data_IF_074239404680
#
_entry.id   IF_074239404680
#
_cell.length_a   1.000
_cell.length_b   1.000
_cell.length_c   1.000
_cell.angle_alpha   90.00
_cell.angle_beta   90.00
_cell.angle_gamma   90.00
#
_symmetry.space_group_name_H-M   'P 1'
#
loop_
_entity.id
_entity.type
_entity.pdbx_description
1 polymer ?
#
# COMPACT_ATOMS: atom_id res chain seq x y z
N UNK A 1 -16.20 205.20 -110.04
CA UNK A 1 -16.59 204.04 -110.42
C UNK A 1 -15.54 202.99 -109.73
N UNK A 2 -14.21 203.36 -109.05
CA UNK A 2 -13.96 202.42 -107.97
C UNK A 2 -14.29 201.83 -106.96
N UNK A 3 -15.28 201.57 -107.05
CA UNK A 3 -16.14 201.00 -105.21
C UNK A 3 -16.60 199.37 -106.05
N UNK A 4 -17.15 199.20 -106.91
CA UNK A 4 -17.37 197.80 -107.33
C UNK A 4 -16.91 196.54 -107.36
N UNK A 5 -15.66 196.82 -107.70
CA UNK A 5 -14.73 195.61 -108.42
C UNK A 5 -14.50 194.51 -106.49
N UNK A 6 -14.23 194.87 -105.69
CA UNK A 6 -13.57 195.08 -104.38
C UNK A 6 -14.79 193.32 -104.07
N UNK A 7 -15.92 193.94 -104.07
CA UNK A 7 -17.09 193.38 -103.64
C UNK A 7 -17.01 192.05 -104.22
N UNK A 8 -17.09 191.92 -105.38
CA UNK A 8 -17.36 190.58 -106.19
C UNK A 8 -15.97 189.70 -106.22
N UNK A 9 -14.84 190.16 -105.75
CA UNK A 9 -13.50 188.90 -105.25
C UNK A 9 -13.97 188.52 -103.96
N UNK A 10 -14.24 189.17 -103.15
CA UNK A 10 -14.99 188.42 -101.81
C UNK A 10 -15.84 187.01 -101.88
N UNK A 11 -16.86 187.70 -102.81
CA UNK A 11 -17.59 186.21 -102.61
C UNK A 11 -17.70 185.47 -103.78
N UNK A 12 -16.21 185.32 -104.43
CA UNK A 12 -15.99 183.99 -105.48
C UNK A 12 -15.32 183.49 -104.70
N UNK A 13 -14.08 183.85 -103.79
CA UNK A 13 -12.84 183.45 -102.83
C UNK A 13 -13.76 182.63 -101.42
N UNK A 14 -14.74 183.14 -100.73
CA UNK A 14 -16.08 182.19 -100.27
C UNK A 14 -17.01 181.36 -100.76
N UNK A 15 -17.25 181.23 -102.29
CA UNK A 15 -17.79 180.14 -102.71
C UNK A 15 -16.41 179.03 -102.89
N UNK A 16 -15.28 179.33 -103.39
CA UNK A 16 -13.62 178.17 -103.27
C UNK A 16 -14.01 177.47 -101.88
N UNK A 17 -13.83 178.27 -100.79
CA UNK A 17 -13.87 177.61 -99.76
C UNK A 17 -14.66 176.89 -99.25
N UNK A 18 -15.98 177.53 -99.47
CA UNK A 18 -17.18 176.07 -99.30
C UNK A 18 -16.81 175.12 -100.49
N UNK A 19 -16.51 174.96 -101.64
CA UNK A 19 -16.11 174.20 -102.41
C UNK A 19 -15.22 172.88 -101.75
N UNK A 20 -13.96 173.42 -101.30
CA UNK A 20 -13.05 172.50 -101.20
C UNK A 20 -13.19 172.45 -99.22
N UNK A 21 -14.33 172.72 -98.62
CA UNK A 21 -14.82 172.20 -96.89
C UNK A 21 -16.00 171.06 -97.57
N UNK A 22 -16.52 171.21 -98.73
CA UNK A 22 -17.33 169.84 -99.05
C UNK A 22 -16.68 169.07 -99.78
N UNK A 23 -15.99 169.23 -100.78
CA UNK A 23 -14.87 168.13 -101.22
C UNK A 23 -13.84 167.73 -100.11
N UNK A 24 -13.57 168.31 -98.96
CA UNK A 24 -12.63 167.67 -98.02
C UNK A 24 -13.87 166.66 -96.88
N UNK A 25 -15.15 167.22 -96.78
CA UNK A 25 -16.40 166.54 -96.30
C UNK A 25 -16.41 165.01 -96.79
N UNK A 26 -16.54 165.38 -98.37
CA UNK A 26 -16.88 163.81 -99.08
C UNK A 26 -15.24 163.07 -98.74
N UNK A 27 -14.25 163.29 -99.15
CA UNK A 27 -12.99 162.22 -98.99
C UNK A 27 -13.01 162.00 -97.44
N UNK A 28 -13.34 163.12 -96.67
CA UNK A 28 -13.91 162.10 -95.02
C UNK A 28 -15.03 161.13 -95.13
N UNK A 29 -15.81 161.55 -95.84
CA UNK A 29 -16.94 160.08 -95.65
C UNK A 29 -17.17 158.96 -96.81
N UNK A 30 -15.83 159.24 -98.00
CA UNK A 30 -15.56 158.21 -98.80
C UNK A 30 -14.44 157.23 -97.99
N UNK A 31 -13.28 158.05 -97.61
CA UNK A 31 -12.37 157.35 -96.42
C UNK A 31 -13.05 156.70 -95.54
N UNK A 32 -14.05 156.87 -94.68
CA UNK A 32 -14.86 156.49 -93.57
C UNK A 32 -15.55 154.87 -93.78
N UNK A 33 -16.12 155.11 -95.03
CA UNK A 33 -16.62 154.03 -95.81
C UNK A 33 -15.81 152.87 -96.42
N UNK A 34 -14.78 153.52 -96.82
CA UNK A 34 -13.40 152.13 -97.21
C UNK A 34 -13.11 151.54 -95.85
N UNK A 35 -13.07 152.47 -94.87
CA UNK A 35 -12.44 151.61 -93.57
C UNK A 35 -13.40 150.64 -93.22
N UNK A 36 -15.24 151.34 -92.89
CA UNK A 36 -15.92 150.23 -92.50
C UNK A 36 -16.11 149.27 -93.55
N UNK A 37 -15.96 149.15 -95.25
CA UNK A 37 -16.34 148.37 -95.64
C UNK A 37 -14.69 147.30 -95.49
N UNK A 38 -13.59 147.76 -95.26
CA UNK A 38 -12.01 146.90 -94.80
C UNK A 38 -12.53 146.22 -93.50
N UNK A 39 -12.88 146.71 -92.64
CA UNK A 39 -13.72 145.92 -90.84
C UNK A 39 -14.16 144.90 -91.47
N UNK A 40 -15.77 145.50 -91.99
CA UNK A 40 -17.09 144.48 -92.58
C UNK A 40 -16.39 143.29 -93.15
N UNK A 41 -15.08 143.53 -94.30
CA UNK A 41 -14.71 142.23 -94.89
C UNK A 41 -13.79 141.46 -93.92
N UNK A 42 -13.34 142.21 -92.73
CA UNK A 42 -12.18 141.71 -91.89
C UNK A 42 -13.49 140.79 -91.05
N UNK A 43 -14.63 141.14 -90.77
CA UNK A 43 -15.35 140.66 -89.57
C UNK A 43 -16.41 139.32 -90.61
N UNK A 44 -16.37 139.69 -91.86
CA UNK A 44 -16.78 138.04 -92.30
C UNK A 44 -15.82 137.34 -92.39
N UNK A 45 -14.47 137.90 -93.20
CA UNK A 45 -13.40 136.52 -93.00
C UNK A 45 -13.36 135.71 -91.56
N UNK A 46 -13.52 136.61 -90.13
CA UNK A 46 -13.43 136.13 -89.00
C UNK A 46 -14.58 135.46 -88.62
N UNK A 47 -15.59 135.73 -89.02
CA UNK A 47 -17.18 134.89 -88.99
C UNK A 47 -16.81 133.87 -89.85
N UNK A 48 -16.55 133.64 -91.28
CA UNK A 48 -16.11 132.46 -92.04
C UNK A 48 -14.92 131.41 -90.75
N UNK A 49 -13.86 131.96 -90.59
CA UNK A 49 -12.63 131.29 -89.76
C UNK A 49 -13.57 130.45 -88.50
N UNK A 50 -14.46 131.24 -87.79
CA UNK A 50 -15.15 130.80 -86.85
C UNK A 50 -16.10 129.63 -87.08
N UNK A 51 -17.20 130.18 -88.13
CA UNK A 51 -17.33 128.57 -88.54
C UNK A 51 -16.36 127.20 -89.11
N UNK A 52 -15.58 127.64 -89.62
CA UNK A 52 -14.88 126.40 -90.02
C UNK A 52 -14.28 126.10 -88.91
N UNK A 53 -13.78 126.44 -87.79
CA UNK A 53 -13.16 125.94 -86.28
C UNK A 53 -14.88 125.49 -85.76
N UNK A 54 -15.90 126.04 -85.91
CA UNK A 54 -16.85 125.39 -85.26
C UNK A 54 -16.76 123.81 -86.26
N UNK A 55 -17.41 123.72 -87.10
CA UNK A 55 -16.73 122.49 -87.85
C UNK A 55 -15.84 121.49 -87.67
N UNK A 56 -14.85 122.15 -87.74
CA UNK A 56 -13.94 121.03 -87.25
C UNK A 56 -13.86 120.69 -85.84
N UNK A 57 -14.10 121.42 -84.91
CA UNK A 57 -14.38 121.02 -83.36
C UNK A 57 -16.00 120.53 -83.51
N UNK A 58 -16.72 119.97 -84.28
CA UNK A 58 -17.76 119.26 -84.23
C UNK A 58 -17.28 118.57 -84.78
N UNK A 59 -16.72 118.32 -86.34
CA UNK A 59 -16.12 116.72 -86.89
C UNK A 59 -15.13 116.13 -85.64
N UNK A 60 -14.16 116.56 -85.08
CA UNK A 60 -13.47 116.30 -83.92
C UNK A 60 -13.82 115.45 -83.10
N UNK A 61 -15.10 116.42 -82.46
CA UNK A 61 -15.90 115.99 -81.28
C UNK A 61 -17.24 114.35 -81.92
N UNK A 62 -17.50 114.36 -83.17
CA UNK A 62 -18.17 113.31 -83.53
C UNK A 62 -17.12 111.86 -83.66
N UNK A 63 -15.63 111.98 -84.20
CA UNK A 63 -15.05 111.36 -84.35
C UNK A 63 -14.46 110.80 -82.64
N UNK A 64 -14.17 111.75 -81.80
CA UNK A 64 -13.92 110.77 -80.50
C UNK A 64 -15.40 110.66 -79.70
N UNK A 65 -16.28 110.48 -79.93
CA UNK A 65 -17.69 109.85 -79.54
C UNK A 65 -17.70 108.62 -80.49
N UNK A 66 -17.34 108.59 -81.36
CA UNK A 66 -17.49 107.09 -82.34
C UNK A 66 -16.09 105.89 -81.87
N UNK A 67 -14.82 107.18 -81.79
CA UNK A 67 -14.01 106.29 -80.83
C UNK A 67 -14.34 106.19 -79.41
N UNK A 68 -14.52 106.70 -78.69
CA UNK A 68 -15.34 106.20 -77.07
C UNK A 68 -16.57 104.95 -77.44
N UNK A 69 -17.11 105.39 -78.27
CA UNK A 69 -18.00 104.00 -78.66
C UNK A 69 -17.25 102.18 -78.88
N UNK A 70 -16.67 103.04 -79.94
CA UNK A 70 -15.79 101.48 -80.07
C UNK A 70 -14.97 101.16 -78.92
N UNK A 71 -14.31 102.05 -78.27
CA UNK A 71 -13.49 101.83 -77.22
C UNK A 71 -14.22 101.07 -76.07
N UNK A 72 -15.46 101.64 -75.64
CA UNK A 72 -16.35 101.11 -74.57
C UNK A 72 -17.10 99.70 -75.38
N UNK A 73 -17.15 99.28 -76.47
CA UNK A 73 -17.31 98.04 -76.95
C UNK A 73 -16.76 96.66 -76.66
N UNK A 74 -15.08 97.66 -77.18
CA UNK A 74 -14.35 96.63 -76.78
C UNK A 74 -13.99 96.41 -75.16
N UNK A 75 -13.80 97.40 -74.51
CA UNK A 75 -13.96 96.87 -73.23
C UNK A 75 -15.19 96.17 -72.51
N UNK A 76 -16.25 96.26 -73.03
CA UNK A 76 -17.25 95.03 -72.68
C UNK A 76 -17.14 93.72 -73.16
N UNK A 77 -16.59 94.02 -74.54
CA UNK A 77 -16.29 92.67 -75.24
C UNK A 77 -14.85 91.47 -74.59
N UNK A 78 -14.08 92.49 -73.41
CA UNK A 78 -12.67 92.09 -73.26
C UNK A 78 -13.45 91.84 -71.73
N UNK A 79 -13.95 92.34 -71.02
CA UNK A 79 -14.75 91.96 -69.79
C UNK A 79 -15.54 91.11 -69.83
N UNK A 80 -16.19 90.80 -70.95
CA UNK A 80 -17.04 89.23 -71.08
C UNK A 80 -15.84 87.79 -71.12
N UNK A 81 -15.00 88.33 -72.30
CA UNK A 81 -14.11 87.40 -72.03
C UNK A 81 -13.40 87.27 -70.66
N UNK A 82 -13.05 88.08 -70.24
CA UNK A 82 -11.95 87.59 -68.82
C UNK A 82 -13.54 86.64 -67.44
N UNK A 83 -14.44 87.43 -67.73
CA UNK A 83 -15.19 87.03 -67.09
C UNK A 83 -15.63 85.22 -67.46
N UNK A 84 -15.55 84.79 -68.69
CA UNK A 84 -15.71 83.85 -69.16
C UNK A 84 -14.51 83.09 -68.52
N UNK A 85 -13.32 83.54 -68.91
CA UNK A 85 -12.08 82.81 -68.41
C UNK A 85 -12.25 82.62 -66.92
N UNK A 86 -12.76 83.79 -66.11
CA UNK A 86 -13.00 82.96 -64.65
C UNK A 86 -13.47 82.07 -64.63
N UNK A 87 -14.80 82.34 -65.41
CA UNK A 87 -16.05 80.86 -65.07
C UNK A 87 -15.20 79.44 -65.19
N UNK A 88 -14.98 79.62 -66.38
CA UNK A 88 -13.96 78.50 -67.20
C UNK A 88 -12.64 77.83 -65.63
N UNK A 89 -12.12 78.96 -65.21
CA UNK A 89 -11.21 78.30 -64.46
C UNK A 89 -11.63 78.17 -63.20
N UNK A 90 -12.89 78.40 -62.90
CA UNK A 90 -13.77 78.16 -61.71
C UNK A 90 -14.24 76.79 -62.04
N UNK A 91 -14.58 76.43 -62.74
CA UNK A 91 -14.94 75.03 -63.38
C UNK A 91 -14.14 74.32 -62.78
N UNK A 92 -12.96 74.24 -63.37
CA UNK A 92 -11.75 73.89 -63.89
C UNK A 92 -11.13 72.99 -62.46
N UNK A 93 -11.17 74.35 -61.76
CA UNK A 93 -10.68 74.11 -60.24
C UNK A 93 -11.35 73.34 -59.66
N UNK A 94 -13.18 73.55 -59.54
CA UNK A 94 -14.10 72.78 -59.07
C UNK A 94 -14.04 71.24 -59.22
N UNK A 95 -13.65 71.24 -60.55
CA UNK A 95 -13.51 69.51 -60.91
C UNK A 95 -12.37 68.98 -60.72
N UNK A 96 -11.14 69.57 -60.11
CA UNK A 96 -9.78 68.81 -59.75
C UNK A 96 -10.18 68.95 -58.56
N UNK A 97 -10.73 69.87 -57.64
CA UNK A 97 -11.16 69.75 -56.08
C UNK A 97 -11.96 68.49 -55.60
N UNK A 98 -12.85 67.81 -56.77
CA UNK A 98 -13.82 67.13 -56.89
C UNK A 98 -13.06 65.76 -56.92
N UNK A 99 -12.29 65.70 -57.85
CA UNK A 99 -11.52 64.46 -58.36
C UNK A 99 -10.52 64.20 -57.06
N UNK A 100 -9.84 65.33 -56.63
CA UNK A 100 -9.23 65.18 -55.20
C UNK A 100 -9.76 64.95 -54.28
N UNK A 101 -10.94 64.96 -53.76
CA UNK A 101 -11.86 64.67 -52.88
C UNK A 101 -12.06 63.03 -53.21
N UNK A 102 -12.76 63.05 -54.03
CA UNK A 102 -13.26 61.22 -55.01
C UNK A 102 -11.69 60.41 -54.72
N UNK A 103 -10.73 60.99 -54.91
CA UNK A 103 -9.10 59.83 -54.54
C UNK A 103 -8.94 59.95 -53.46
N UNK A 104 -9.31 60.65 -52.76
CA UNK A 104 -8.70 60.91 -51.14
C UNK A 104 -9.86 59.92 -50.61
N UNK A 105 -11.14 60.55 -50.71
CA UNK A 105 -12.10 59.21 -50.21
C UNK A 105 -12.17 57.94 -50.68
N UNK A 106 -12.05 57.34 -51.54
CA UNK A 106 -11.32 56.40 -52.10
C UNK A 106 -10.43 55.14 -51.29
N UNK A 107 -9.02 56.50 -51.48
CA UNK A 107 -8.22 56.10 -50.59
C UNK A 107 -8.84 55.54 -49.25
N UNK A 108 -9.38 56.42 -48.36
CA UNK A 108 -9.64 56.62 -46.91
C UNK A 108 -10.66 55.22 -46.60
N UNK A 109 -11.56 54.64 -47.43
CA UNK A 109 -12.47 54.14 -47.48
C UNK A 109 -11.74 52.12 -47.62
N UNK A 110 -10.83 52.28 -48.98
CA UNK A 110 -9.72 50.75 -48.75
C UNK A 110 -8.88 50.89 -47.37
N UNK A 111 -8.54 52.07 -46.98
CA UNK A 111 -7.29 51.53 -45.53
C UNK A 111 -8.32 51.40 -44.72
N UNK A 112 -9.27 51.58 -44.14
CA UNK A 112 -10.45 51.42 -43.27
C UNK A 112 -10.84 50.21 -43.80
N UNK A 113 -11.10 49.73 -44.93
CA UNK A 113 -11.41 48.29 -45.52
C UNK A 113 -10.15 47.12 -45.04
N UNK A 114 -8.50 47.45 -45.39
CA UNK A 114 -8.08 46.76 -45.24
C UNK A 114 -7.63 46.92 -43.37
N UNK A 115 -7.40 47.78 -42.97
CA UNK A 115 -7.13 48.07 -41.62
C UNK A 115 -8.50 47.51 -40.79
N UNK A 116 -9.38 47.16 -40.94
CA UNK A 116 -10.43 46.38 -40.40
C UNK A 116 -10.97 44.89 -40.81
N UNK A 117 -10.57 44.61 -42.02
CA UNK A 117 -10.16 43.51 -42.60
C UNK A 117 -8.82 42.81 -41.89
N UNK A 118 -7.63 43.28 -41.80
CA UNK A 118 -6.96 42.62 -40.71
C UNK A 118 -6.73 42.60 -39.14
N UNK A 119 -7.76 43.72 -38.78
CA UNK A 119 -8.01 43.26 -37.04
C UNK A 119 -9.03 42.01 -36.99
N UNK A 120 -9.92 41.87 -38.23
CA UNK A 120 -11.28 41.18 -38.41
C UNK A 120 -9.58 39.35 -37.72
N UNK A 121 -9.30 39.35 -39.14
CA UNK A 121 -8.30 38.47 -39.04
C UNK A 121 -7.50 38.44 -37.93
N UNK A 122 -6.94 39.14 -37.07
CA UNK A 122 -6.28 39.27 -35.43
C UNK A 122 -7.24 38.91 -34.77
N UNK A 123 -8.19 39.52 -34.82
CA UNK A 123 -9.11 38.89 -33.82
C UNK A 123 -9.37 37.27 -34.10
N UNK A 124 -10.31 37.09 -35.21
CA UNK A 124 -10.13 35.66 -35.75
C UNK A 124 -8.97 34.90 -35.06
N UNK A 125 -8.24 35.04 -35.71
CA UNK A 125 -6.91 34.40 -35.00
C UNK A 125 -6.38 34.23 -33.63
N UNK A 126 -6.54 35.01 -33.07
CA UNK A 126 -6.77 35.32 -31.24
C UNK A 126 -7.80 34.48 -30.79
N UNK A 127 -9.28 34.58 -31.38
CA UNK A 127 -10.20 33.64 -30.76
C UNK A 127 -9.73 31.91 -31.24
N UNK A 128 -9.55 31.59 -32.03
CA UNK A 128 -9.37 30.39 -32.32
C UNK A 128 -7.38 30.01 -31.96
N UNK A 129 -6.75 30.55 -31.18
CA UNK A 129 -5.63 30.24 -30.88
C UNK A 129 -5.95 30.29 -29.02
N UNK A 130 -7.27 31.18 -28.55
CA UNK A 130 -7.59 30.61 -27.41
C UNK A 130 -8.63 29.27 -26.95
N UNK A 131 -9.52 29.09 -28.31
CA UNK A 131 -10.07 27.89 -28.60
C UNK A 131 -9.55 26.76 -28.45
N UNK A 132 -8.13 26.82 -29.56
CA UNK A 132 -7.31 25.64 -29.49
C UNK A 132 -6.21 25.25 -28.41
N UNK A 133 -6.19 26.55 -26.58
CA UNK A 133 -5.44 26.30 -25.69
C UNK A 133 -6.08 25.68 -24.96
N UNK A 134 -7.72 25.69 -25.25
CA UNK A 134 -9.01 25.78 -24.30
C UNK A 134 -9.14 24.21 -24.40
N UNK A 135 -9.37 23.61 -25.76
CA UNK A 135 -9.65 22.62 -25.87
C UNK A 135 -8.08 21.45 -25.72
N UNK A 136 -7.36 21.75 -25.91
CA UNK A 136 -5.62 21.16 -25.69
C UNK A 136 -6.11 21.01 -23.76
N UNK A 137 -6.31 21.89 -22.87
CA UNK A 137 -6.22 21.88 -22.01
C UNK A 137 -7.86 20.90 -21.21
N UNK A 138 -8.89 20.96 -21.96
CA UNK A 138 -10.12 20.09 -21.41
C UNK A 138 -9.75 18.81 -22.24
N UNK A 139 -8.57 18.94 -22.78
CA UNK A 139 -8.26 17.20 -23.10
C UNK A 139 -7.52 16.42 -22.51
N UNK A 140 -6.32 17.50 -22.10
CA UNK A 140 -5.67 16.90 -20.75
C UNK A 140 -6.38 16.60 -19.39
N UNK A 141 -7.10 17.74 -19.03
CA UNK A 141 -8.31 16.94 -17.98
C UNK A 141 -8.83 16.04 -17.94
N UNK A 142 -9.69 15.72 -19.28
CA UNK A 142 -10.01 14.30 -19.61
C UNK A 142 -9.16 13.43 -19.43
N UNK A 143 -7.70 13.49 -19.78
CA UNK A 143 -7.19 12.39 -20.04
C UNK A 143 -6.53 12.34 -18.12
N UNK A 144 -6.22 13.10 -17.64
CA UNK A 144 -5.80 12.81 -16.52
C UNK A 144 -7.11 12.21 -15.30
N UNK A 145 -8.11 12.55 -15.76
CA UNK A 145 -9.38 12.36 -15.03
C UNK A 145 -9.87 10.52 -15.33
N UNK A 146 -9.19 10.26 -16.48
CA UNK A 146 -9.49 8.59 -16.88
C UNK A 146 -8.56 7.95 -16.53
N UNK A 147 -7.17 8.36 -16.75
CA UNK A 147 -5.90 7.83 -15.84
C UNK A 147 -6.23 7.94 -14.36
N UNK A 148 -6.99 8.44 -13.64
CA UNK A 148 -7.04 8.56 -12.22
C UNK A 148 -7.99 7.36 -11.46
N UNK A 149 -9.15 7.52 -12.91
CA UNK A 149 -10.68 6.89 -12.42
C UNK A 149 -10.02 5.41 -13.15
N UNK A 150 -8.93 5.03 -13.78
CA UNK A 150 -8.14 3.68 -14.18
C UNK A 150 -7.58 3.35 -13.12
N UNK A 151 -6.36 4.12 -12.27
CA UNK A 151 -5.69 4.00 -11.07
C UNK A 151 -6.46 3.27 -9.93
N UNK A 152 -7.37 4.04 -9.81
CA UNK A 152 -8.72 3.88 -8.55
C UNK A 152 -8.71 2.55 -8.58
N UNK A 153 -9.59 2.12 -10.30
CA UNK A 153 -10.62 1.12 -10.46
C UNK A 153 -9.28 -0.15 -10.28
N UNK A 154 -8.47 -0.02 -10.46
CA UNK A 154 -7.23 -1.16 -10.12
C UNK A 154 -6.91 -1.24 -8.67
N UNK A 155 -6.95 -0.13 -8.35
CA UNK A 155 -6.15 -0.64 -6.70
C UNK A 155 -7.35 -1.22 -5.93
N UNK A 156 -9.06 -0.88 -6.24
CA UNK A 156 -10.10 -1.13 -5.62
C UNK A 156 -10.37 -2.59 -6.33
N UNK A 157 -9.76 -2.86 -7.22
CA UNK A 157 -10.16 -4.27 -7.86
C UNK A 157 -8.96 -5.54 -7.04
N UNK A 158 -7.77 -4.64 -7.04
CA UNK A 158 -6.80 -5.11 -6.07
C UNK A 158 -6.71 -5.69 -4.51
N UNK A 159 -7.35 -4.98 -4.00
CA UNK A 159 -8.13 -4.95 -2.81
C UNK A 159 -8.88 -5.26 -2.53
N UNK A 160 -10.10 -6.12 -3.96
CA UNK A 160 -11.06 -6.42 -3.51
C UNK A 160 -10.25 -8.03 -3.84
N UNK A 161 -9.35 -8.24 -4.81
CA UNK A 161 -9.30 -9.70 -4.82
C UNK A 161 -8.00 -9.93 -3.77
N UNK A 162 -7.36 -9.60 -3.22
CA UNK A 162 -6.92 -9.41 -1.90
C UNK A 162 -7.46 -10.15 -0.81
N UNK A 163 -8.78 -9.02 -0.80
CA UNK A 163 -9.98 -9.69 0.41
C UNK A 163 -10.83 -10.71 -0.14
N UNK A 164 -10.84 -11.60 -1.25
CA UNK A 164 -11.08 -12.51 -1.23
C UNK A 164 -10.73 -13.68 -1.48
N UNK A 165 -8.58 -12.96 -1.41
CA UNK A 165 -7.75 -14.27 -1.15
C UNK A 165 -7.76 -14.48 0.18
N UNK A 166 -8.03 -13.89 0.98
CA UNK A 166 -7.92 -13.26 2.51
C UNK A 166 -8.99 -14.26 2.88
N UNK A 167 -10.07 -14.15 2.36
CA UNK A 167 -11.29 -14.30 2.73
C UNK A 167 -11.26 -16.35 2.57
N UNK A 168 -10.77 -16.61 1.21
CA UNK A 168 -10.55 -18.07 1.11
C UNK A 168 -9.85 -18.54 1.55
N UNK A 169 -8.85 -18.22 2.24
CA UNK A 169 -7.39 -18.88 2.93
C UNK A 169 -8.01 -18.57 4.08
N UNK A 170 -8.78 -17.88 4.95
CA UNK A 170 -9.73 -18.06 5.96
C UNK A 170 -10.57 -18.92 6.00
N UNK A 171 -11.19 -19.28 5.03
CA UNK A 171 -11.83 -20.24 5.07
C UNK A 171 -11.40 -21.95 5.14
N UNK A 172 -10.32 -22.17 3.94
CA UNK A 172 -9.75 -23.19 4.02
C UNK A 172 -8.79 -23.38 5.71
N UNK A 173 -8.21 -22.47 5.86
CA UNK A 173 -8.12 -22.59 7.84
C UNK A 173 -9.33 -23.12 8.72
N UNK A 174 -10.15 -22.53 8.70
CA UNK A 174 -11.83 -22.78 9.17
C UNK A 174 -11.59 -24.26 9.27
N UNK A 175 -11.85 -24.64 7.81
CA UNK A 175 -12.15 -25.90 7.59
C UNK A 175 -11.21 -27.36 7.87
N UNK A 176 -9.81 -27.05 7.67
CA UNK A 176 -8.78 -27.56 8.28
C UNK A 176 -8.78 -27.94 9.67
N UNK A 177 -9.05 -26.65 10.33
CA UNK A 177 -9.47 -26.62 12.03
C UNK A 177 -10.89 -27.63 12.66
N UNK A 178 -11.77 -27.40 11.37
CA UNK A 178 -13.20 -27.99 11.72
C UNK A 178 -12.42 -29.77 11.50
N UNK A 179 -12.14 -29.96 10.65
CA UNK A 179 -11.33 -31.63 10.52
C UNK A 179 -10.66 -32.01 11.10
N UNK A 180 -9.25 -31.18 11.94
CA UNK A 180 -8.78 -31.23 13.17
C UNK A 180 -10.15 -31.91 14.55
N UNK A 181 -11.23 -31.01 14.31
CA UNK A 181 -11.08 -31.26 15.97
C UNK A 181 -12.07 -32.16 15.86
N UNK A 182 -13.01 -32.54 14.41
CA UNK A 182 -13.48 -33.90 14.14
C UNK A 182 -12.50 -35.07 14.35
N UNK A 183 -11.25 -34.98 13.91
CA UNK A 183 -10.35 -36.06 14.11
C UNK A 183 -10.15 -36.23 16.05
N UNK A 184 -10.14 -35.46 16.97
CA UNK A 184 -9.14 -35.10 18.14
C UNK A 184 -11.26 -36.08 18.60
N UNK A 185 -12.14 -35.40 18.50
CA UNK A 185 -13.46 -36.08 18.81
C UNK A 185 -13.46 -37.49 18.76
N UNK A 186 -12.94 -38.35 17.11
CA UNK A 186 -13.19 -39.55 17.36
C UNK A 186 -12.19 -39.78 17.67
N UNK A 187 -10.84 -39.64 17.85
CA UNK A 187 -9.86 -40.05 18.73
C UNK A 187 -10.39 -40.24 20.18
N UNK A 188 -10.85 -39.05 20.96
CA UNK A 188 -11.15 -39.27 22.27
C UNK A 188 -12.46 -40.09 22.44
N UNK A 189 -13.24 -40.29 21.39
CA UNK A 189 -14.42 -41.53 21.84
C UNK A 189 -14.02 -42.65 21.08
N UNK A 190 -12.65 -42.90 20.87
CA UNK A 190 -12.04 -44.51 20.58
C UNK A 190 -11.51 -44.73 21.85
N UNK A 191 -10.60 -43.71 22.27
CA UNK A 191 -9.55 -43.48 23.85
C UNK A 191 -10.58 -43.78 24.91
N UNK A 192 -11.92 -43.09 25.20
CA UNK A 192 -13.15 -43.54 26.46
C UNK A 192 -13.53 -44.98 26.31
N UNK A 193 -13.66 -45.33 24.77
CA UNK A 193 -14.21 -46.79 24.67
C UNK A 193 -13.30 -47.72 24.88
N UNK A 194 -11.98 -47.90 24.60
CA UNK A 194 -10.41 -48.47 25.26
C UNK A 194 -10.74 -48.71 26.70
N UNK A 195 -10.81 -47.45 27.26
CA UNK A 195 -10.80 -47.20 28.54
C UNK A 195 -11.68 -47.85 29.09
N UNK A 196 -13.09 -47.59 28.97
CA UNK A 196 -14.63 -48.70 29.08
C UNK A 196 -13.24 -50.62 29.60
N UNK A 197 -13.15 -50.91 27.99
CA UNK A 197 -13.07 -52.21 27.96
C UNK A 197 -11.82 -52.36 29.15
N UNK A 198 -10.97 -51.97 29.30
CA UNK A 198 -9.72 -52.20 30.19
C UNK A 198 -10.45 -52.00 31.36
N UNK A 199 -11.28 -50.96 31.60
CA UNK A 199 -11.80 -51.48 33.28
C UNK A 199 -12.70 -52.69 33.45
N UNK A 200 -13.58 -53.25 32.41
CA UNK A 200 -14.61 -54.48 32.52
C UNK A 200 -13.43 -55.42 32.26
N UNK A 201 -12.34 -55.65 31.39
CA UNK A 201 -11.11 -56.62 31.92
C UNK A 201 -10.20 -56.43 33.60
N UNK A 202 -10.50 -55.55 34.19
CA UNK A 202 -9.62 -55.49 35.37
C UNK A 202 -10.71 -55.89 36.00
N UNK A 203 -12.16 -55.14 36.12
CA UNK A 203 -13.18 -55.71 37.10
C UNK A 203 -12.96 -57.03 37.61
N UNK A 204 -13.07 -57.84 35.49
CA UNK A 204 -13.48 -59.31 35.70
C UNK A 204 -12.39 -59.98 35.96
N UNK A 205 -10.82 -59.24 35.79
CA UNK A 205 -9.36 -60.18 36.46
C UNK A 205 -9.67 -60.34 38.12
N UNK A 206 -10.06 -58.61 38.87
CA UNK A 206 -10.26 -58.74 40.10
C UNK A 206 -11.37 -59.83 40.60
N UNK A 207 -12.65 -59.75 39.59
CA UNK A 207 -13.87 -60.89 40.26
C UNK A 207 -12.92 -62.16 40.35
N UNK A 208 -12.09 -62.74 39.10
CA UNK A 208 -11.72 -63.94 39.16
C UNK A 208 -10.32 -64.31 40.65
N UNK A 209 -9.66 -63.55 40.24
CA UNK A 209 -8.83 -63.54 41.93
C UNK A 209 -9.84 -63.69 43.56
N UNK A 210 -11.11 -62.95 43.46
CA UNK A 210 -11.76 -62.99 44.34
C UNK A 210 -12.24 -64.89 44.28
N UNK A 211 -12.55 -64.82 43.30
CA UNK A 211 -13.18 -66.62 43.09
C UNK A 211 -12.37 -67.29 43.70
N UNK A 212 -11.03 -67.20 43.20
CA UNK A 212 -9.55 -67.81 43.54
C UNK A 212 -9.61 -67.82 44.67
N UNK A 213 -9.37 -66.85 45.57
CA UNK A 213 -8.94 -66.87 47.00
C UNK A 213 -10.04 -67.23 47.77
N UNK A 214 -11.80 -67.55 47.55
CA UNK A 214 -12.74 -67.84 47.82
C UNK A 214 -12.46 -69.55 48.09
N UNK A 215 -12.12 -70.05 46.70
CA UNK A 215 -11.81 -71.38 46.53
C UNK A 215 -10.75 -71.72 47.11
N UNK A 216 -9.72 -71.49 47.26
CA UNK A 216 -8.89 -71.63 48.20
C UNK A 216 -8.85 -71.56 49.88
N UNK A 217 -9.29 -70.63 49.92
CA UNK A 217 -10.03 -70.70 51.56
C UNK A 217 -11.23 -71.56 52.05
N UNK A 218 -11.73 -72.15 50.73
CA UNK A 218 -12.61 -73.05 51.53
C UNK A 218 -11.90 -74.62 51.47
N UNK A 219 -11.30 -74.67 50.67
CA UNK A 219 -9.90 -75.87 50.62
C UNK A 219 -8.89 -75.62 51.52
N UNK A 220 -9.02 -74.79 52.08
CA UNK A 220 -8.29 -74.79 53.56
C UNK A 220 -8.96 -75.00 54.58
N UNK A 221 -10.38 -74.61 54.27
CA UNK A 221 -11.04 -75.21 55.40
C UNK A 221 -11.29 -76.28 55.67
N UNK A 222 -11.38 -77.00 54.07
CA UNK A 222 -12.21 -78.65 54.33
C UNK A 222 -10.61 -79.73 54.84
N UNK A 223 -9.19 -78.73 54.49
CA UNK A 223 -8.11 -79.41 55.01
C UNK A 223 -8.17 -79.54 56.64
N UNK A 224 -8.35 -78.38 56.92
CA UNK A 224 -8.73 -78.02 58.67
C UNK A 224 -9.27 -79.45 58.88
N UNK A 225 -10.59 -79.38 58.61
CA UNK A 225 -12.02 -80.50 59.04
C UNK A 225 -11.40 -81.82 58.77
N UNK A 226 -11.08 -82.14 57.69
CA UNK A 226 -10.01 -83.46 57.45
C UNK A 226 -8.61 -83.72 58.53
N UNK A 227 -7.94 -82.73 58.34
CA UNK A 227 -7.03 -83.16 59.81
C UNK A 227 -7.44 -83.13 61.04
N UNK A 228 -8.69 -82.71 61.38
CA UNK A 228 -9.52 -82.64 62.56
C UNK A 228 -10.25 -84.01 62.62
N UNK A 229 -10.85 -84.17 61.61
CA UNK A 229 -11.34 -85.83 61.63
C UNK A 229 -10.39 -86.87 61.83
N UNK A 230 -8.78 -86.91 61.26
CA UNK A 230 -7.45 -87.46 61.24
C UNK A 230 -7.29 -87.69 62.99
N UNK A 231 -6.98 -86.34 63.58
CA UNK A 231 -6.85 -86.33 65.07
C UNK A 231 -7.92 -87.21 66.09
N UNK A 232 -9.12 -86.83 65.51
CA UNK A 232 -10.62 -87.17 66.00
C UNK A 232 -9.86 -89.19 65.83
N UNK A 233 -9.82 -90.07 64.73
CA UNK A 233 -9.52 -90.96 64.75
C UNK A 233 -8.20 -91.65 65.39
N UNK A 234 -6.98 -90.82 65.27
CA UNK A 234 -5.98 -91.14 65.75
C UNK A 234 -6.19 -91.06 67.40
N UNK A 235 -7.01 -90.47 67.73
CA UNK A 235 -7.45 -90.19 69.56
C UNK A 235 -8.20 -91.29 69.29
N UNK A 236 -9.17 -92.04 69.16
CA UNK A 236 -9.96 -92.85 69.46
C UNK A 236 -9.34 -94.53 69.53
N UNK A 237 -8.35 -94.59 68.30
CA UNK A 237 -7.41 -95.32 67.95
C UNK A 237 -6.76 -95.30 69.00
N UNK A 238 -5.74 -94.42 69.65
CA UNK A 238 -4.74 -94.42 71.28
C UNK A 238 -6.16 -95.33 72.40
N UNK A 239 -6.83 -94.51 72.55
CA UNK A 239 -8.18 -94.77 73.54
C UNK A 239 -8.13 -96.13 74.12
N UNK A 240 -8.47 -96.46 72.41
CA UNK A 240 -8.89 -98.35 71.99
C UNK A 240 -7.74 -99.42 72.59
N UNK A 241 -6.49 -98.74 71.94
CA UNK A 241 -4.96 -99.33 72.32
C UNK A 241 -4.87 -99.47 73.63
N UNK A 242 -5.26 -98.10 74.49
CA UNK A 242 -4.79 -98.06 75.87
C UNK A 242 -5.66 -99.13 76.73
N UNK A 243 -7.08 -99.32 76.18
CA UNK A 243 -8.46 -99.86 76.81
C UNK A 243 -7.98 -101.62 76.18
N UNK A 244 -7.06 -101.86 75.18
CA UNK A 244 -6.46 -103.17 75.06
C UNK A 244 -5.26 -103.49 75.84
N UNK A 245 -4.19 -102.56 76.25
CA UNK A 245 -3.15 -102.96 76.95
C UNK A 245 -4.03 -103.04 78.45
N UNK A 246 -4.58 -102.20 79.04
CA UNK A 246 -5.82 -102.33 80.67
C UNK A 246 -6.04 -103.99 80.66
N UNK A 247 -7.46 -103.79 79.26
CA UNK A 247 -7.69 -105.45 79.41
C UNK A 247 -6.95 -106.98 79.11
N UNK A 248 -5.40 -106.41 78.48
CA UNK A 248 -4.48 -107.37 78.64
C UNK A 248 -3.82 -107.44 79.85
N UNK A 249 -3.45 -106.48 80.52
CA UNK A 249 -2.59 -106.59 82.17
C UNK A 249 -4.19 -107.26 83.03
N UNK A 250 -5.26 -106.83 82.99
CA UNK A 250 -6.42 -107.59 83.74
C UNK A 250 -6.30 -109.45 83.10
N UNK A 251 -6.10 -109.45 82.09
CA UNK A 251 -5.85 -111.04 81.69
C UNK A 251 -4.82 -111.22 82.20
N UNK A 252 -3.57 -110.99 81.99
CA UNK A 252 -1.90 -111.43 82.51
C UNK A 252 -2.46 -111.62 84.06
N UNK A 253 -3.34 -110.93 84.77
CA UNK A 253 -3.48 -110.83 86.33
C UNK A 253 -4.55 -112.25 86.18
N UNK A 254 -5.42 -112.46 85.61
CA UNK A 254 -6.12 -113.80 85.57
C UNK A 254 -5.54 -115.22 85.58
N UNK A 255 -4.86 -114.86 84.13
CA UNK A 255 -3.80 -115.92 84.02
C UNK A 255 -2.86 -116.03 85.28
N UNK A 256 -2.47 -115.31 86.00
CA UNK A 256 -1.32 -115.58 86.98
C UNK A 256 -2.77 -116.26 88.23
N UNK A 257 -3.48 -115.41 88.23
CA UNK A 257 -4.50 -116.40 89.10
C UNK A 257 -4.93 -117.78 88.79
N UNK A 258 -5.73 -118.35 87.59
CA UNK A 258 -5.34 -119.91 86.98
C UNK A 258 -4.29 -120.53 87.45
N UNK A 259 -3.42 -119.75 87.29
CA UNK A 259 -1.91 -120.77 87.65
C UNK A 259 -1.48 -120.71 89.16
N UNK A 260 -1.79 -119.96 89.84
CA UNK A 260 -2.16 -120.04 91.49
C UNK A 260 -3.39 -121.21 91.80
N UNK A 261 -4.63 -121.27 91.17
CA UNK A 261 -5.53 -122.15 91.02
C UNK A 261 -4.68 -123.74 90.89
N UNK A 262 -4.40 -123.53 89.93
CA UNK A 262 -3.56 -125.03 88.86
C UNK A 262 -2.95 -125.43 89.81
N UNK A 263 -1.50 -124.49 90.36
CA UNK A 263 -0.42 -124.71 91.37
C UNK A 263 -1.40 -125.90 92.59
N UNK A 264 -2.93 -125.22 93.03
CA UNK A 264 -3.39 -125.57 94.38
C UNK A 264 -3.57 -126.84 93.88
N UNK A 265 -4.65 -126.97 92.85
CA UNK A 265 -4.93 -128.28 92.18
C UNK A 265 -3.88 -129.64 91.97
N UNK A 266 -2.54 -128.75 91.67
CA UNK A 266 -1.67 -129.72 91.57
C UNK A 266 -1.01 -130.16 92.81
N UNK A 267 -0.63 -129.77 93.95
CA UNK A 267 -0.95 -129.93 95.57
C UNK A 267 -1.95 -130.96 96.06
N UNK A 268 -3.36 -130.46 95.99
CA UNK A 268 -3.92 -131.79 95.92
C UNK A 268 -4.03 -132.82 95.22
N UNK A 269 -3.68 -133.14 94.20
CA UNK A 269 -3.48 -133.75 93.43
C UNK A 269 -2.16 -134.95 93.66
N UNK A 270 -0.71 -133.85 94.57
CA UNK A 270 0.41 -134.66 94.68
C UNK A 270 -0.52 -135.19 96.16
N UNK A 271 -1.10 -134.29 97.04
CA UNK A 271 -1.71 -135.41 97.64
C UNK A 271 -2.52 -136.49 97.70
N UNK A 272 -3.11 -136.56 96.83
CA UNK A 272 -4.31 -137.77 96.46
C UNK A 272 -3.56 -138.72 95.49
N UNK A 273 -1.97 -138.60 95.32
CA UNK A 273 -1.61 -139.42 94.56
C UNK A 273 -2.30 -140.01 93.02
N UNK A 274 -3.03 -139.04 92.30
CA UNK A 274 -3.48 -138.80 90.99
C UNK A 274 -2.39 -138.27 90.30
N UNK A 275 -1.75 -140.07 89.23
CA UNK A 275 -0.54 -139.21 88.32
C UNK A 275 -1.83 -138.84 86.79
N UNK A 276 -1.22 -138.15 86.28
CA UNK A 276 -1.20 -138.71 84.89
C UNK A 276 0.24 -137.73 84.37
N UNK A 277 0.75 -138.59 83.48
CA UNK A 277 2.06 -138.25 82.33
C UNK A 277 1.18 -137.28 81.32
N UNK A 278 2.17 -136.81 80.29
CA UNK A 278 1.96 -135.25 79.47
C UNK A 278 1.64 -135.08 78.13
N UNK A 279 0.82 -133.65 77.87
CA UNK A 279 0.67 -133.67 76.22
C UNK A 279 0.07 -132.13 76.42
N UNK A 280 0.55 -131.43 75.58
CA UNK A 280 1.11 -131.47 74.09
C UNK A 280 1.59 -129.98 73.35
N UNK A 281 2.48 -129.71 73.20
CA UNK A 281 2.64 -128.76 72.28
C UNK A 281 1.78 -127.86 71.19
N UNK A 282 1.34 -127.25 70.42
CA UNK A 282 0.49 -126.73 69.20
C UNK A 282 1.28 -125.28 69.55
N UNK A 283 2.89 -124.77 68.88
CA UNK A 283 3.17 -124.22 67.41
C UNK A 283 1.95 -123.87 66.48
N UNK A 284 1.83 -122.84 66.34
CA UNK A 284 1.72 -121.60 64.47
C UNK A 284 2.15 -120.12 64.85
N UNK A 285 2.91 -119.84 63.86
CA UNK A 285 3.73 -119.86 62.87
C UNK A 285 3.09 -118.32 62.33
N UNK A 286 3.60 -117.26 61.26
CA UNK A 286 3.98 -116.68 60.18
C UNK A 286 2.66 -115.63 59.86
N UNK A 287 3.02 -114.42 59.70
CA UNK A 287 3.68 -114.20 58.02
C UNK A 287 3.92 -112.35 58.38
N UNK A 288 5.10 -112.26 57.89
CA UNK A 288 5.57 -110.82 57.16
C UNK A 288 4.56 -110.07 56.35
N UNK A 289 4.72 -108.55 55.97
CA UNK A 289 5.45 -108.09 55.14
C UNK A 289 5.38 -106.61 55.10
N UNK A 290 6.44 -105.87 54.94
CA UNK A 290 7.08 -104.91 54.45
C UNK A 290 6.74 -103.45 53.89
N UNK A 291 6.30 -102.72 54.24
CA UNK A 291 7.15 -101.36 54.67
C UNK A 291 7.42 -101.06 52.89
N UNK A 292 7.15 -99.26 52.64
CA UNK A 292 7.98 -98.54 52.38
C UNK A 292 6.65 -97.02 52.60
N UNK A 293 7.05 -96.29 52.70
CA UNK A 293 7.49 -94.42 52.37
C UNK A 293 8.81 -93.43 52.33
N UNK A 294 8.53 -92.93 50.88
CA UNK A 294 9.21 -91.82 51.16
C UNK A 294 8.47 -90.79 50.33
N UNK A 295 9.11 -89.24 51.59
CA UNK A 295 8.70 -88.10 51.60
C UNK A 295 9.87 -87.08 50.54
N UNK A 296 9.76 -86.42 49.69
CA UNK A 296 9.98 -85.36 49.07
C UNK A 296 9.66 -84.37 49.81
N UNK A 297 10.45 -83.55 50.56
CA UNK A 297 9.95 -81.81 50.39
C UNK A 297 10.86 -80.73 49.73
N UNK A 298 9.66 -79.83 48.82
CA UNK A 298 10.94 -79.01 48.09
C UNK A 298 10.30 -77.46 49.15
N UNK A 299 11.50 -76.45 49.44
CA UNK A 299 10.82 -75.07 50.16
C UNK A 299 10.87 -74.21 49.32
N UNK A 300 10.17 -72.66 49.93
CA UNK A 300 9.67 -71.26 49.06
C UNK A 300 10.60 -70.45 48.70
N UNK A 301 10.13 -69.60 47.23
CA UNK A 301 11.35 -68.43 46.81
C UNK A 301 10.61 -67.10 47.08
N UNK A 302 11.75 -66.40 48.03
CA UNK A 302 11.22 -64.93 49.12
C UNK A 302 11.06 -63.92 47.48
N UNK A 303 10.88 -63.19 48.04
CA UNK A 303 10.30 -61.94 47.18
C UNK A 303 10.85 -60.57 47.63
N UNK A 304 11.19 -59.75 46.43
CA UNK A 304 12.39 -58.57 46.79
C UNK A 304 10.56 -57.51 47.17
N UNK A 305 11.27 -56.69 48.19
CA UNK A 305 10.64 -55.08 48.24
C UNK A 305 11.09 -53.94 47.52
N UNK A 306 11.06 -52.89 46.78
CA UNK A 306 12.08 -52.01 46.33
C UNK A 306 11.26 -50.71 46.53
N UNK A 307 11.64 -49.94 47.61
CA UNK A 307 11.52 -48.46 48.08
C UNK A 307 11.93 -47.73 46.90
N UNK A 308 11.03 -46.83 46.65
CA UNK A 308 11.20 -45.55 45.86
C UNK A 308 11.33 -43.84 46.37
N UNK A 309 13.07 -43.67 46.39
CA UNK A 309 12.91 -42.47 46.71
C UNK A 309 12.39 -41.18 46.19
N UNK A 310 11.65 -40.47 46.43
CA UNK A 310 11.00 -39.13 45.85
C UNK A 310 12.34 -37.93 45.29
N UNK A 311 12.41 -38.34 44.11
CA UNK A 311 14.07 -37.11 43.38
C UNK A 311 12.96 -35.94 42.40
N UNK A 312 12.81 -35.04 42.13
CA UNK A 312 12.59 -33.39 41.66
C UNK A 312 12.90 -33.64 40.12
N UNK A 313 12.56 -34.59 39.88
CA UNK A 313 12.57 -34.12 37.95
C UNK A 313 11.92 -32.90 37.33
N UNK A 314 13.38 -32.61 36.80
CA UNK A 314 13.46 -31.06 35.61
C UNK A 314 12.79 -32.19 34.18
N UNK A 315 12.09 -31.97 33.51
CA UNK A 315 11.90 -32.43 32.44
C UNK A 315 12.34 -31.30 31.10
N UNK A 316 13.04 -32.19 30.18
CA UNK A 316 13.83 -30.76 29.10
C UNK A 316 13.31 -31.28 27.59
N UNK A 317 12.32 -30.88 27.21
CA UNK A 317 11.55 -30.49 26.04
C UNK A 317 12.19 -30.01 24.52
N UNK A 318 12.59 -30.62 23.82
CA UNK A 318 13.31 -30.47 22.67
C UNK A 318 12.38 -30.38 21.13
N UNK A 319 11.79 -29.26 20.10
CA UNK A 319 11.16 -29.45 19.14
C UNK A 319 12.10 -28.41 18.28
N UNK A 320 12.40 -29.59 17.28
CA UNK A 320 12.99 -28.83 16.06
C UNK A 320 12.12 -28.91 14.85
N UNK A 321 12.30 -27.83 13.47
CA UNK A 321 12.12 -28.37 12.86
C UNK A 321 12.49 -27.21 11.68
N UNK A 322 12.72 -28.17 10.28
CA UNK A 322 13.64 -27.54 9.31
C UNK A 322 12.21 -27.73 7.57
N UNK A 323 12.46 -26.59 6.95
CA UNK A 323 11.74 -26.46 5.99
C UNK A 323 12.83 -26.56 4.34
N UNK A 324 13.68 -26.08 5.00
CA UNK A 324 15.14 -26.55 3.87
C UNK A 324 15.94 -27.42 4.04
N UNK A 325 17.40 -27.19 3.53
CA UNK A 325 18.60 -28.55 3.07
C UNK A 325 19.09 -28.21 4.48
N UNK A 326 18.95 -27.59 5.72
CA UNK A 326 19.74 -27.12 6.92
C UNK A 326 18.96 -27.45 7.95
N UNK A 327 18.90 -28.54 8.92
CA UNK A 327 18.57 -28.18 10.42
C UNK A 327 19.25 -27.86 11.68
N UNK A 328 18.97 -27.25 12.50
CA UNK A 328 19.50 -27.05 13.93
C UNK A 328 19.83 -28.47 14.78
N UNK A 329 20.80 -28.56 14.73
CA UNK A 329 20.82 -30.17 15.53
C UNK A 329 21.41 -30.58 17.07
N UNK A 330 22.07 -29.27 17.28
CA UNK A 330 21.79 -29.05 18.97
C UNK A 330 22.12 -27.35 19.22
N UNK A 331 21.64 -27.58 20.00
CA UNK A 331 21.68 -26.43 21.09
C UNK A 331 22.25 -26.74 22.25
N UNK A 332 23.29 -26.16 22.55
CA UNK A 332 24.24 -26.08 23.84
C UNK A 332 23.40 -25.45 25.21
N UNK A 333 23.38 -26.32 26.53
CA UNK A 333 22.62 -25.71 27.67
C UNK A 333 23.02 -24.87 28.31
N UNK A 334 24.47 -24.73 28.14
CA UNK A 334 25.45 -23.80 28.77
C UNK A 334 25.42 -22.44 27.54
N UNK A 335 24.98 -22.70 26.79
CA UNK A 335 25.08 -21.29 25.98
C UNK A 335 26.49 -21.25 25.02
N UNK A 336 27.54 -22.13 25.05
CA UNK A 336 28.49 -22.73 24.45
C UNK A 336 28.68 -22.33 22.62
N UNK A 337 27.79 -23.38 22.34
CA UNK A 337 27.71 -23.21 20.91
C UNK A 337 26.34 -23.52 20.53
N UNK A 338 26.03 -23.70 19.35
CA UNK A 338 24.91 -23.97 18.60
C UNK A 338 25.59 -25.13 16.95
N UNK A 339 24.85 -26.01 16.81
CA UNK A 339 25.09 -27.19 15.78
C UNK A 339 24.28 -27.10 14.66
N UNK A 340 24.34 -26.60 13.59
CA UNK A 340 23.71 -27.10 12.14
C UNK A 340 24.20 -27.98 11.38
N UNK A 341 23.24 -28.37 10.89
CA UNK A 341 23.57 -29.97 9.89
C UNK A 341 22.97 -29.83 8.18
N UNK A 342 23.68 -30.00 7.33
CA UNK A 342 23.36 -30.11 5.92
C UNK A 342 22.54 -31.39 6.24
N UNK A 343 21.47 -31.35 5.94
CA UNK A 343 20.50 -32.98 5.91
C UNK A 343 20.32 -33.93 4.60
N UNK A 344 20.56 -32.37 3.63
CA UNK A 344 20.67 -32.86 1.77
C UNK A 344 21.46 -33.23 1.39
N UNK A 345 21.76 -33.88 0.23
CA UNK A 345 23.01 -34.81 -0.92
C UNK A 345 23.52 -33.43 -1.40
N UNK A 346 23.16 -32.20 -1.54
CA UNK A 346 23.18 -30.78 -1.75
C UNK A 346 24.74 -30.00 -1.14
N UNK A 347 25.15 -29.43 -2.03
CA UNK A 347 26.24 -28.06 -0.85
C UNK A 347 25.09 -27.23 -0.81
N UNK A 348 25.04 -26.40 0.31
CA UNK A 348 24.09 -25.09 0.44
C UNK A 348 25.28 -23.93 0.82
N UNK A 349 24.67 -23.18 -0.17
CA UNK A 349 25.41 -21.63 -0.04
C UNK A 349 24.77 -20.92 1.36
N UNK A 350 25.57 -20.79 2.29
CA UNK A 350 24.71 -19.86 3.44
C UNK A 350 25.55 -18.47 3.48
N UNK A 351 25.54 -17.81 2.10
CA UNK A 351 25.97 -16.37 2.32
C UNK A 351 24.45 -15.82 2.50
N UNK A 352 25.01 -14.75 3.52
CA UNK A 352 24.33 -13.74 3.87
C UNK A 352 22.52 -14.76 4.86
N UNK A 353 23.31 -15.97 5.25
CA UNK A 353 21.83 -16.32 6.35
C UNK A 353 22.70 -16.19 7.27
N UNK A 354 21.22 -15.70 8.44
CA UNK A 354 21.34 -15.30 9.51
C UNK A 354 20.62 -15.96 10.29
N UNK A 355 21.13 -16.77 11.59
CA UNK A 355 21.24 -17.26 13.05
C UNK A 355 20.50 -16.69 14.50
N UNK A 356 19.64 -16.32 14.34
CA UNK A 356 19.14 -15.90 15.52
C UNK A 356 18.44 -16.32 16.71
N UNK A 357 19.13 -16.37 17.64
CA UNK A 357 18.88 -16.89 18.91
C UNK A 357 17.96 -15.97 19.97
N UNK A 358 16.94 -16.20 20.86
CA UNK A 358 15.70 -15.68 21.27
C UNK A 358 15.85 -16.02 22.82
N UNK A 359 15.84 -15.58 23.96
CA UNK A 359 15.61 -16.28 25.37
C UNK A 359 14.94 -14.78 25.92
N UNK A 360 14.12 -15.22 26.48
CA UNK A 360 12.55 -14.28 26.63
C UNK A 360 12.96 -12.97 25.94
N UNK A 361 13.26 -11.82 26.19
CA UNK A 361 12.90 -10.75 25.14
C UNK A 361 14.84 -10.32 24.87
N UNK A 362 15.49 -11.48 25.58
CA UNK A 362 16.91 -10.54 24.69
C UNK A 362 16.99 -11.54 23.41
N UNK A 363 17.63 -10.92 22.49
CA UNK A 363 17.83 -11.78 21.20
C UNK A 363 19.13 -11.21 20.69
N UNK A 364 19.74 -12.63 20.18
CA UNK A 364 21.53 -13.18 19.67
C UNK A 364 21.42 -13.50 18.36
N UNK A 365 21.85 -12.46 17.74
CA UNK A 365 22.18 -12.69 16.18
C UNK A 365 23.95 -13.02 15.62
N UNK A 366 23.70 -14.34 14.78
CA UNK A 366 24.83 -14.64 13.88
C UNK A 366 24.56 -14.42 12.82
N UNK A 367 25.57 -14.17 11.72
CA UNK A 367 25.49 -13.68 10.03
C UNK A 367 26.27 -14.42 9.92
N UNK A 368 26.05 -15.65 8.30
CA UNK A 368 27.29 -16.19 8.01
C UNK A 368 28.24 -15.10 6.40
N UNK A 369 29.59 -15.73 6.07
CA UNK A 369 30.23 -14.88 5.66
C UNK A 369 29.48 -14.85 4.16
N UNK A 370 29.45 -14.29 3.07
CA UNK A 370 29.18 -14.41 1.82
C UNK A 370 29.54 -15.54 1.04
N UNK A 371 30.99 -15.91 1.38
CA UNK A 371 31.31 -17.29 0.84
C UNK A 371 31.42 -18.36 1.33
N UNK A 372 30.70 -18.52 2.41
CA UNK A 372 30.71 -20.14 3.33
C UNK A 372 29.86 -20.53 2.65
N UNK A 373 30.04 -21.82 2.06
CA UNK A 373 29.08 -22.97 1.99
C UNK A 373 29.30 -24.43 3.08
N UNK A 374 28.32 -24.30 3.36
CA UNK A 374 27.99 -26.30 4.23
C UNK A 374 27.63 -27.16 3.08
N UNK A 375 28.85 -28.10 2.90
CA UNK A 375 28.71 -29.37 2.13
C UNK A 375 27.42 -30.28 2.39
N UNK A 376 26.98 -31.50 1.36
CA UNK A 376 26.10 -32.29 1.68
C UNK A 376 26.69 -33.06 2.92
N UNK A 377 25.23 -33.11 3.46
CA UNK A 377 26.13 -33.96 5.08
C UNK A 377 26.58 -32.91 6.16
N UNK A 378 27.20 -31.88 5.76
CA UNK A 378 28.62 -31.49 6.97
C UNK A 378 27.75 -30.63 8.03
N UNK A 379 28.34 -31.23 9.06
CA UNK A 379 27.79 -29.59 10.20
C UNK A 379 28.91 -28.94 10.31
N UNK A 380 28.65 -27.80 10.87
CA UNK A 380 28.44 -26.80 11.61
C UNK A 380 28.56 -26.24 12.89
N UNK A 381 29.61 -25.87 13.62
CA UNK A 381 29.20 -25.52 15.18
C UNK A 381 29.94 -24.07 15.22
N UNK A 382 28.80 -23.32 15.59
CA UNK A 382 29.45 -21.92 16.13
C UNK A 382 29.28 -21.22 17.40
N UNK A 383 30.66 -21.58 17.60
CA UNK A 383 30.89 -21.31 19.23
C UNK A 383 30.75 -20.16 19.27
N UNK A 384 30.46 -19.80 21.33
CA UNK A 384 30.54 -18.41 20.97
C UNK A 384 32.17 -18.15 21.43
N UNK A 385 32.61 -16.95 21.86
CA UNK A 385 33.81 -16.42 22.11
C UNK A 385 34.54 -17.07 23.59
N UNK A 386 33.84 -17.14 24.66
CA UNK A 386 34.53 -17.70 25.72
C UNK A 386 34.46 -19.30 25.66
N UNK A 387 33.98 -19.85 24.85
CA UNK A 387 34.17 -21.61 24.90
C UNK A 387 35.32 -22.41 24.99
N UNK A 388 36.03 -21.46 24.52
CA UNK A 388 37.96 -22.35 24.74
C UNK A 388 38.08 -22.93 24.04
N UNK A 389 37.37 -23.06 22.57
CA UNK A 389 37.98 -23.43 21.46
C UNK A 389 38.65 -22.35 20.20
N UNK A 390 39.16 -23.39 19.67
CA UNK A 390 39.85 -22.20 18.72
C UNK A 390 39.11 -22.98 17.35
N UNK A 391 39.04 -21.76 16.16
CA UNK A 391 38.55 -21.57 15.30
C UNK A 391 38.73 -22.77 14.05
N UNK A 392 38.24 -23.50 13.30
CA UNK A 392 38.80 -24.62 12.24
C UNK A 392 37.57 -24.41 11.12
N UNK A 393 37.95 -23.10 10.65
CA UNK A 393 36.49 -23.20 9.69
C UNK A 393 36.45 -24.37 8.02
N UNK A 394 35.53 -24.76 7.58
CA UNK A 394 34.76 -24.46 7.61
C UNK A 394 33.46 -25.09 8.63
N UNK A 395 33.77 -26.14 9.65
CA UNK A 395 33.57 -26.31 10.46
C UNK A 395 33.18 -25.89 12.17
N UNK A 396 34.07 -25.30 12.68
CA UNK A 396 34.18 -24.54 13.56
C UNK A 396 34.16 -23.24 13.46
N UNK A 397 33.38 -22.25 13.54
CA UNK A 397 33.27 -20.75 13.55
C UNK A 397 33.01 -20.31 14.96
N UNK A 398 34.04 -19.33 15.28
CA UNK A 398 34.02 -18.43 16.46
C UNK A 398 33.02 -17.25 16.35
N UNK A 399 32.00 -17.08 17.32
CA UNK A 399 31.25 -15.54 16.96
C UNK A 399 32.17 -15.08 18.02
N UNK A 400 33.08 -14.07 17.04
CA UNK A 400 33.76 -13.27 18.16
C UNK A 400 33.50 -11.97 19.06
N UNK A 401 32.49 -11.76 18.75
CA UNK A 401 31.66 -10.15 19.24
C UNK A 401 30.52 -10.65 20.33
N UNK A 402 30.43 -11.88 20.65
CA UNK A 402 29.67 -12.45 21.78
C UNK A 402 30.25 -13.77 22.34
N UNK A 403 30.30 -13.49 24.10
CA UNK A 403 31.11 -13.76 25.10
C UNK A 403 30.01 -15.51 25.02
N UNK A 404 28.83 -15.63 24.64
CA UNK A 404 27.73 -16.72 25.31
C UNK A 404 26.84 -16.13 24.32
N UNK A 405 26.24 -17.62 23.85
CA UNK A 405 24.49 -17.79 23.37
C UNK A 405 23.84 -17.66 24.32
N UNK A 406 23.77 -17.46 25.72
CA UNK A 406 23.05 -17.32 26.85
C UNK A 406 21.90 -18.99 27.11
N UNK A 407 21.88 -19.07 28.09
CA UNK A 407 21.22 -19.56 29.48
C UNK A 407 19.83 -19.27 29.21
N UNK A 408 18.89 -19.82 29.18
CA UNK A 408 17.59 -19.88 30.21
C UNK A 408 16.71 -21.12 30.19
N UNK A 409 15.37 -21.03 30.48
CA UNK A 409 14.41 -21.54 30.56
C UNK A 409 13.70 -21.94 29.01
N UNK A 410 13.79 -20.98 28.25
CA UNK A 410 12.99 -21.09 27.06
C UNK A 410 14.13 -20.37 25.85
N UNK A 411 14.90 -21.42 25.30
CA UNK A 411 15.92 -21.18 23.98
C UNK A 411 15.49 -21.37 23.23
N UNK A 412 15.08 -20.44 21.99
CA UNK A 412 14.36 -20.76 20.98
C UNK A 412 15.36 -20.12 19.68
N UNK A 413 16.01 -21.02 19.03
CA UNK A 413 17.32 -20.08 18.09
C UNK A 413 16.13 -20.77 16.66
N UNK A 414 16.19 -20.28 15.67
CA UNK A 414 15.63 -19.43 14.50
C UNK A 414 16.68 -19.55 12.99
N UNK A 415 16.97 -20.00 11.99
CA UNK A 415 17.85 -20.34 11.33
C UNK A 415 16.97 -19.26 9.55
N UNK A 416 17.57 -18.38 9.26
CA UNK A 416 16.83 -17.53 8.44
C UNK A 416 17.69 -17.64 7.07
N UNK A 417 17.33 -17.99 5.93
CA UNK A 417 17.93 -17.38 4.86
C UNK A 417 18.03 -16.26 4.02
N UNK A 418 19.18 -15.72 2.97
CA UNK A 418 19.37 -14.51 2.90
C UNK A 418 18.24 -13.52 1.99
N UNK A 419 17.04 -14.39 2.23
CA UNK A 419 15.36 -13.18 1.66
C UNK A 419 15.13 -12.92 3.11
N UNK A 420 15.92 -13.66 4.34
CA UNK A 420 15.03 -13.24 5.46
C UNK A 420 13.62 -14.47 6.15
N UNK A 421 13.59 -15.43 5.17
CA UNK A 421 12.92 -16.45 5.37
C UNK A 421 13.13 -17.55 6.16
N UNK A 422 12.02 -18.02 7.10
CA UNK A 422 12.63 -19.28 8.57
C UNK A 422 12.78 -20.43 7.88
N UNK A 423 13.68 -20.94 8.00
CA UNK A 423 14.47 -21.91 7.41
C UNK A 423 14.72 -22.87 8.25
N UNK A 424 14.92 -23.03 9.43
CA UNK A 424 14.79 -23.95 10.54
C UNK A 424 14.60 -23.45 11.56
N UNK A 425 14.17 -23.65 12.32
CA UNK A 425 13.66 -23.57 13.76
C UNK A 425 13.92 -24.86 14.94
N UNK A 426 15.11 -24.17 16.43
CA UNK A 426 14.88 -25.32 17.27
C UNK A 426 14.34 -24.72 18.92
N UNK A 427 13.84 -25.36 19.64
CA UNK A 427 13.46 -24.54 20.83
C UNK A 427 13.66 -25.85 21.62
N UNK A 428 14.14 -25.27 22.96
CA UNK A 428 14.48 -26.12 24.34
C UNK A 428 13.93 -25.58 25.58
N UNK A 429 12.61 -26.29 26.25
CA UNK A 429 12.08 -25.91 27.60
C UNK A 429 12.32 -26.58 28.18
N UNK A 430 12.65 -26.15 29.32
CA UNK A 430 13.26 -26.36 30.50
C UNK A 430 11.68 -26.35 31.90
N UNK A 431 10.59 -27.68 31.44
CA UNK A 431 9.55 -27.37 32.87
C UNK A 431 10.15 -27.79 34.40
N UNK A 432 10.52 -27.23 35.36
CA UNK A 432 10.69 -28.12 36.52
C UNK A 432 9.14 -28.34 37.09
N UNK A 433 8.71 -29.53 37.42
CA UNK A 433 7.96 -29.65 38.68
C UNK A 433 8.13 -30.03 40.07
N UNK A 434 7.71 -28.15 40.61
CA UNK A 434 7.65 -28.42 41.86
C UNK A 434 6.61 -28.87 42.30
N UNK A 435 6.44 -29.70 43.39
CA UNK A 435 5.05 -29.91 44.46
C UNK A 435 5.14 -28.80 44.92
N UNK A 436 3.58 -28.25 44.82
CA UNK A 436 3.35 -27.01 46.02
C UNK A 436 2.96 -28.15 47.31
N UNK A 437 3.84 -28.03 48.33
CA UNK A 437 3.11 -28.17 49.88
C UNK A 437 1.86 -27.68 49.66
N UNK A 438 1.01 -28.34 50.60
CA UNK A 438 -0.13 -27.52 51.22
C UNK A 438 0.39 -26.86 52.42
N UNK A 439 -0.04 -25.36 52.68
CA UNK A 439 0.12 -24.42 53.58
C UNK A 439 -0.91 -23.80 53.71
N UNK A 440 -1.68 -23.08 54.78
CA UNK A 440 -2.24 -21.84 54.90
C UNK A 440 -3.55 -22.26 54.21
N UNK A 441 -4.32 -22.54 54.71
CA UNK A 441 -5.91 -21.33 55.70
C UNK A 441 -5.33 -20.85 56.82
N UNK A 442 -4.94 -19.54 56.91
CA UNK A 442 -5.68 -18.48 57.93
C UNK A 442 -5.37 -17.34 57.33
N UNK A 443 -6.24 -16.63 56.89
CA UNK A 443 -6.99 -14.93 57.94
C UNK A 443 -8.01 -14.52 57.56
N UNK A 444 -9.17 -14.29 58.47
CA UNK A 444 -10.18 -13.58 58.73
C UNK A 444 -9.77 -12.35 58.92
N UNK A 445 -10.64 -11.52 58.04
CA UNK A 445 -11.68 -10.52 58.10
C UNK A 445 -12.46 -9.71 57.45
#
# INVERSE_FOLDING_TARGET
>A
VCSSYAKKESDLNGAQVKLRECEAALNSKEAALATALGDKKSLEGENEALRDQIRELEDSLAAAKDQLISETLQKVDLENRCQSLIEDLEFRKNMYEEEINETRKKHETRLVEVDSGRQIEYEHKLAQALHEMRAQHDAQVKLYKAELEETYHSKLESARLSSEMSSSAANTIREQLNESRMRIDSLAAHVTSLQKESRAWQDRAQELENTLAQEQEDCRKTLVEKEKEIAQIRNQMQEQLTEYEQLLDVKLALDVEISAYRKLLEGEEERLKLSPSPSSRVTVSRASSSRSVRTAGGKRKRINVEESEASSSVTISHSASATGNVSIEEIDVDGKFIRLKNTSEQDQPMGGWEMIRKIGDTSASYRYTSRYVLKAGQTVTIWAANAGVTASPPTDLIWKNQNSWGTGEDVKVVLKNSQGEEVAQRSTVFKTTARKGEDEEAEEE
#
